data_IF_076325785757
#
_entry.id   IF_076325785757
#
_cell.length_a   1.000
_cell.length_b   1.000
_cell.length_c   1.000
_cell.angle_alpha   90.00
_cell.angle_beta   90.00
_cell.angle_gamma   90.00
#
_symmetry.space_group_name_H-M   'P 1'
#
loop_
_entity.id
_entity.type
_entity.pdbx_description
1 polymer ?
#
# COMPACT_ATOMS: atom_id res chain seq x y z
N UNK A 1 -10.00 -23.14 -4.33
CA UNK A 1 -9.37 -21.94 -3.80
C UNK A 1 -9.52 -21.60 -2.63
N UNK A 2 -8.34 -21.22 -2.37
CA UNK A 2 -7.95 -21.07 -0.83
C UNK A 2 -8.40 -19.50 -0.36
N UNK A 3 -8.17 -19.34 0.74
CA UNK A 3 -8.41 -18.10 1.62
C UNK A 3 -8.09 -16.59 0.90
N UNK A 4 -6.64 -16.79 0.37
CA UNK A 4 -6.35 -15.49 -0.09
C UNK A 4 -6.09 -15.58 -1.82
N UNK A 5 -6.27 -16.68 -2.30
CA UNK A 5 -6.70 -16.45 -3.64
C UNK A 5 -8.36 -15.93 -3.94
N UNK A 6 -9.29 -16.27 -3.09
CA UNK A 6 -10.87 -16.06 -3.34
C UNK A 6 -10.78 -14.03 -2.91
N UNK A 7 -9.87 -13.37 -1.57
CA UNK A 7 -9.54 -12.43 -1.41
C UNK A 7 -9.49 -11.66 -2.79
N UNK A 8 -7.88 -12.43 -3.69
CA UNK A 8 -7.10 -12.24 -4.82
C UNK A 8 -8.62 -11.61 -5.77
N UNK A 9 -9.41 -12.92 -6.24
CA UNK A 9 -10.52 -12.65 -6.81
C UNK A 9 -11.20 -11.53 -6.59
N UNK A 10 -11.81 -11.35 -5.22
CA UNK A 10 -12.74 -10.33 -5.00
C UNK A 10 -12.38 -9.10 -5.39
N UNK A 11 -11.15 -8.76 -4.85
CA UNK A 11 -10.95 -7.33 -5.53
C UNK A 11 -10.92 -7.34 -7.38
N UNK A 12 -10.36 -8.36 -7.56
CA UNK A 12 -10.06 -7.74 -9.09
C UNK A 12 -11.82 -8.28 -9.97
N UNK A 13 -12.58 -8.69 -9.32
CA UNK A 13 -14.33 -8.51 -9.60
C UNK A 13 -14.19 -7.07 -9.23
N UNK A 14 -14.28 -6.69 -7.76
CA UNK A 14 -14.38 -5.03 -7.63
C UNK A 14 -13.60 -4.12 -8.52
N UNK A 15 -12.55 -4.34 -9.04
CA UNK A 15 -11.81 -3.40 -9.86
C UNK A 15 -12.27 -3.04 -11.40
N UNK A 16 -13.41 -4.65 -11.90
CA UNK A 16 -13.82 -4.70 -13.17
C UNK A 16 -14.99 -3.68 -12.48
N UNK A 17 -15.34 -4.10 -11.49
CA UNK A 17 -17.59 -3.72 -11.56
C UNK A 17 -17.02 -1.48 -11.58
N UNK A 18 -15.62 -1.10 -10.95
CA UNK A 18 -15.31 0.05 -11.04
C UNK A 18 -14.69 0.84 -12.06
N UNK A 19 -14.45 -0.28 -12.82
CA UNK A 19 -13.50 0.64 -14.04
C UNK A 19 -14.56 1.55 -14.88
N UNK A 20 -15.62 1.42 -14.92
CA UNK A 20 -16.70 2.16 -15.35
C UNK A 20 -17.41 3.46 -14.89
N UNK A 21 -16.80 3.23 -13.28
CA UNK A 21 -17.43 4.44 -12.11
C UNK A 21 -17.05 5.72 -12.31
N UNK A 22 -17.98 6.73 -12.06
CA UNK A 22 -17.03 8.18 -12.14
C UNK A 22 -16.36 8.18 -11.33
N UNK A 23 -15.40 8.96 -11.87
CA UNK A 23 -13.95 9.46 -11.21
C UNK A 23 -13.74 10.85 -10.39
N UNK A 24 -15.40 11.46 -9.97
CA UNK A 24 -15.20 12.36 -9.54
C UNK A 24 -14.41 12.51 -8.11
N UNK A 25 -13.81 13.59 -7.75
CA UNK A 25 -12.81 13.77 -6.78
C UNK A 25 -13.78 13.68 -5.69
N UNK A 26 -13.52 13.34 -4.70
CA UNK A 26 -14.42 13.06 -3.02
C UNK A 26 -13.80 14.46 -2.26
N UNK A 27 -14.28 15.06 -1.83
CA UNK A 27 -13.70 16.38 -1.39
C UNK A 27 -13.38 15.92 0.35
N UNK A 28 -12.67 16.17 0.77
CA UNK A 28 -11.84 16.05 2.25
C UNK A 28 -11.17 14.03 1.92
N UNK A 29 -11.24 14.00 0.97
CA UNK A 29 -10.41 12.48 0.32
C UNK A 29 -8.95 12.63 -0.58
N UNK A 30 -7.96 12.32 -0.55
CA UNK A 30 -6.74 12.40 -0.97
C UNK A 30 -6.47 10.62 -1.60
N UNK A 31 -5.55 10.95 -2.64
CA UNK A 31 -4.84 9.94 -3.16
C UNK A 31 -3.70 9.42 -2.40
N UNK A 32 -2.85 8.68 -2.53
CA UNK A 32 -2.04 7.68 -1.96
C UNK A 32 -0.57 8.68 -2.75
N UNK A 33 -0.66 9.45 -2.95
CA UNK A 33 0.48 10.18 -3.98
C UNK A 33 0.61 11.68 -3.12
N UNK A 34 -0.87 12.18 -2.51
CA UNK A 34 -1.05 12.97 -2.45
C UNK A 34 -0.08 13.37 -0.46
N UNK A 35 0.74 12.74 -0.65
CA UNK A 35 1.87 12.28 1.08
C UNK A 35 1.42 13.69 1.94
N UNK A 36 1.53 14.87 1.16
CA UNK A 36 1.45 16.27 2.41
C UNK A 36 -0.16 16.54 2.59
N UNK A 37 -1.19 15.60 2.17
CA UNK A 37 -2.54 15.67 2.54
C UNK A 37 -3.13 14.44 3.20
N UNK A 38 -1.98 13.38 3.89
CA UNK A 38 -2.11 12.47 4.64
C UNK A 38 -2.74 13.00 5.83
N UNK A 39 -2.32 13.71 6.48
CA UNK A 39 -2.76 14.36 7.76
C UNK A 39 -2.42 15.83 8.21
N UNK A 40 -3.53 16.70 8.53
CA UNK A 40 -2.90 17.81 8.96
C UNK A 40 -2.01 18.30 9.72
N UNK A 41 -1.83 17.50 11.21
CA UNK A 41 -0.49 17.54 11.78
C UNK A 41 0.83 16.91 11.14
N UNK A 42 0.57 16.61 10.18
CA UNK A 42 1.81 16.39 9.11
C UNK A 42 1.98 16.90 7.97
N UNK A 43 1.83 17.99 7.74
CA UNK A 43 1.70 18.41 6.04
C UNK A 43 3.13 18.72 5.43
N UNK A 44 4.46 18.00 6.13
CA UNK A 44 5.42 17.53 5.63
C UNK A 44 6.27 16.64 6.19
N UNK A 45 5.86 15.73 5.68
CA UNK A 45 6.69 14.29 6.18
C UNK A 45 7.62 14.14 5.65
N UNK A 46 8.18 15.01 4.88
CA UNK A 46 9.89 14.46 4.40
C UNK A 46 10.58 15.31 5.49
N UNK A 47 10.12 16.15 6.09
CA UNK A 47 10.68 17.48 6.68
C UNK A 47 10.77 16.40 8.71
N UNK A 48 10.48 15.66 8.84
CA UNK A 48 10.21 14.63 10.32
C UNK A 48 11.83 14.77 10.28
N UNK A 49 12.27 15.16 11.94
CA UNK A 49 12.89 15.35 12.49
C UNK A 49 12.71 15.27 14.14
N UNK A 50 13.88 15.25 14.78
CA UNK A 50 13.68 15.15 16.41
C UNK A 50 12.79 16.40 17.27
N UNK A 51 12.85 17.46 16.40
CA UNK A 51 12.32 18.76 17.24
C UNK A 51 10.63 18.24 16.97
N UNK A 52 10.55 18.19 15.29
CA UNK A 52 9.04 17.82 15.63
C UNK A 52 8.28 16.94 15.67
N UNK A 53 9.05 15.62 16.56
CA UNK A 53 8.22 14.79 17.19
C UNK A 53 8.55 14.93 18.81
N UNK A 54 9.50 16.22 19.25
CA UNK A 54 9.85 16.49 20.37
C UNK A 54 9.98 15.17 20.96
N UNK A 55 11.66 14.33 20.97
CA UNK A 55 12.13 12.92 20.93
C UNK A 55 13.36 13.63 21.31
N UNK A 56 14.31 12.62 22.07
CA UNK A 56 15.68 12.76 22.46
C UNK A 56 16.27 12.52 21.01
N UNK A 57 17.41 13.66 20.71
CA UNK A 57 18.49 14.02 19.72
C UNK A 57 19.48 12.65 19.93
N UNK A 58 19.10 11.74 19.70
CA UNK A 58 20.03 10.63 19.65
C UNK A 58 20.87 10.10 18.07
N UNK A 59 21.88 9.36 18.13
CA UNK A 59 22.34 8.87 16.81
C UNK A 59 21.38 7.87 15.92
N UNK A 60 21.10 7.02 16.60
CA UNK A 60 19.65 6.01 16.65
C UNK A 60 18.10 7.13 15.67
N UNK A 61 17.66 7.74 16.58
CA UNK A 61 16.72 8.78 16.14
C UNK A 61 16.92 9.51 14.74
N UNK A 62 18.19 9.91 14.93
CA UNK A 62 18.47 10.07 13.90
C UNK A 62 18.84 9.64 12.31
N UNK A 63 19.89 8.74 12.27
CA UNK A 63 19.69 7.69 11.74
C UNK A 63 18.37 7.48 10.89
N UNK A 64 17.40 6.87 11.31
CA UNK A 64 15.87 6.55 10.77
C UNK A 64 15.23 7.51 10.64
N UNK A 65 15.37 8.86 11.17
CA UNK A 65 15.14 10.27 10.29
C UNK A 65 15.26 10.50 9.03
N UNK A 66 16.74 10.14 8.85
CA UNK A 66 17.82 10.55 7.60
C UNK A 66 16.82 10.07 6.85
N UNK A 67 17.30 8.22 7.01
CA UNK A 67 16.45 7.30 6.19
C UNK A 67 14.76 7.66 5.62
N UNK A 68 13.65 7.86 6.85
CA UNK A 68 12.91 8.18 6.54
C UNK A 68 12.50 9.67 5.63
N UNK A 69 13.44 10.72 5.66
CA UNK A 69 13.58 11.82 4.82
C UNK A 69 13.47 11.81 3.55
N UNK A 70 14.56 10.49 2.91
CA UNK A 70 15.07 10.31 2.22
C UNK A 70 14.11 9.80 1.47
N UNK A 71 13.34 8.14 1.80
CA UNK A 71 12.12 7.73 1.09
C UNK A 71 10.98 8.27 1.63
N UNK A 72 10.64 9.00 1.53
CA UNK A 72 9.07 10.31 1.80
C UNK A 72 9.65 10.69 0.61
N UNK A 73 11.08 11.82 0.11
CA UNK A 73 11.26 12.34 -1.04
C UNK A 73 11.24 11.89 -2.23
N UNK A 74 11.92 10.36 -1.99
CA UNK A 74 11.94 9.52 -3.08
C UNK A 74 10.47 9.10 -3.41
N UNK A 75 9.45 8.61 -2.73
CA UNK A 75 8.57 8.55 -3.24
C UNK A 75 7.36 9.56 -3.11
N UNK A 76 7.41 10.72 -3.05
CA UNK A 76 7.00 12.27 -3.96
C UNK A 76 7.13 12.38 -5.22
N UNK A 77 9.03 11.71 -5.55
CA UNK A 77 9.50 12.06 -6.88
C UNK A 77 8.36 10.79 -7.54
N UNK A 78 8.33 9.58 -7.14
CA UNK A 78 7.58 8.62 -7.98
C UNK A 78 5.92 8.61 -8.25
N UNK A 79 5.68 9.65 -7.35
CA UNK A 79 4.10 9.84 -7.15
C UNK A 79 3.94 11.00 -8.19
N UNK A 80 4.74 12.21 -8.84
CA UNK A 80 5.25 13.23 -9.43
C UNK A 80 5.04 12.49 -10.94
N UNK A 81 5.57 11.34 -11.07
CA UNK A 81 6.31 10.80 -12.31
C UNK A 81 5.54 9.76 -12.58
N UNK A 82 5.62 8.88 -12.34
CA UNK A 82 5.31 7.02 -13.00
C UNK A 82 4.18 7.01 -12.15
N UNK A 83 4.07 6.90 -10.63
CA UNK A 83 2.42 6.95 -10.41
C UNK A 83 1.28 7.62 -10.85
N UNK A 84 1.20 8.87 -11.41
CA UNK A 84 0.84 9.20 -12.13
C UNK A 84 -0.32 8.50 -13.40
N UNK A 85 0.41 8.44 -14.29
CA UNK A 85 1.01 7.25 -15.46
C UNK A 85 0.72 6.10 -15.33
N UNK A 86 0.15 5.63 -14.12
CA UNK A 86 -0.55 4.08 -13.82
C UNK A 86 -2.00 4.15 -14.34
N UNK A 87 -2.45 2.73 -14.80
CA UNK A 87 -4.00 3.20 -15.50
C UNK A 87 -4.93 3.14 -13.25
N UNK A 88 -5.66 4.41 -13.66
CA UNK A 88 -6.47 5.11 -12.89
C UNK A 88 -8.16 4.69 -12.99
N UNK A 89 -8.38 4.52 -11.75
CA UNK A 89 -9.96 4.28 -11.16
C UNK A 89 -10.28 4.49 -9.98
N UNK A 90 -11.66 4.42 -9.90
CA UNK A 90 -12.31 4.32 -7.97
C UNK A 90 -11.79 3.10 -7.66
N UNK A 91 -10.82 3.38 -6.74
CA UNK A 91 -10.66 2.08 -5.69
C UNK A 91 -10.80 1.95 -4.48
N UNK A 92 -11.12 1.25 -3.76
CA UNK A 92 -11.49 0.76 -2.48
C UNK A 92 -10.55 2.00 -1.29
N UNK A 93 -9.45 1.97 -1.51
CA UNK A 93 -9.03 2.84 -0.63
C UNK A 93 -7.86 2.56 0.89
N UNK A 94 -9.00 0.52 1.04
CA UNK A 94 -8.60 0.41 2.50
C UNK A 94 -8.59 -1.02 2.00
N UNK A 95 -8.24 -1.55 1.18
CA UNK A 95 -8.42 -2.92 0.37
C UNK A 95 -7.72 -3.78 1.34
N UNK A 96 -8.39 -4.31 2.54
CA UNK A 96 -7.29 -5.54 3.34
C UNK A 96 -8.37 -7.07 3.71
N UNK A 97 -7.79 -8.28 4.29
CA UNK A 97 -8.24 -9.43 4.73
C UNK A 97 -9.17 -8.95 5.96
N UNK A 98 -9.16 -8.13 6.75
CA UNK A 98 -10.18 -7.32 7.55
C UNK A 98 -11.39 -6.58 6.87
N UNK A 99 -11.72 -6.31 5.93
CA UNK A 99 -12.68 -5.88 5.47
C UNK A 99 -13.43 -7.20 4.16
N UNK A 100 -12.81 -8.30 4.26
CA UNK A 100 -13.64 -9.54 3.80
C UNK A 100 -14.12 -10.25 4.58
N UNK A 101 -15.79 -10.50 4.34
CA UNK A 101 -15.98 -11.47 5.02
C UNK A 101 -16.46 -13.05 3.97
N UNK A 102 -16.62 -13.63 4.99
CA UNK A 102 -16.30 -15.11 4.42
C UNK A 102 -17.75 -16.10 5.17
N UNK A 103 -18.30 -16.61 4.65
CA UNK A 103 -19.52 -17.22 5.11
C UNK A 103 -19.00 -18.97 4.77
N UNK A 104 -19.45 -20.02 5.61
CA UNK A 104 -19.18 -21.40 5.04
C UNK A 104 -18.10 -21.60 4.01
N UNK A 105 -16.57 -20.98 4.44
CA UNK A 105 -15.49 -20.84 3.97
C UNK A 105 -15.47 -20.19 2.68
N UNK A 106 -16.33 -19.40 2.35
CA UNK A 106 -16.82 -19.09 0.84
C UNK A 106 -16.14 -17.11 1.05
N UNK A 107 -15.84 -16.49 0.72
CA UNK A 107 -15.78 -14.70 0.31
C UNK A 107 -17.27 -14.36 -0.31
N UNK A 108 -17.84 -13.81 1.10
CA UNK A 108 -19.29 -13.53 0.56
C UNK A 108 -19.45 -12.05 0.53
N UNK A 109 -18.73 -11.31 0.83
CA UNK A 109 -18.84 -9.80 0.77
C UNK A 109 -17.50 -9.05 0.99
N UNK A 110 -17.09 -7.73 -0.08
CA UNK A 110 -16.11 -6.68 0.36
C UNK A 110 -16.91 -5.25 0.78
N UNK A 111 -16.12 -4.98 2.44
CA UNK A 111 -16.95 -3.67 3.25
C UNK A 111 -15.85 -2.75 3.49
N UNK A 112 -16.65 -1.48 3.73
CA UNK A 112 -15.59 -0.31 4.34
C UNK A 112 -15.23 0.69 2.88
N UNK A 113 -16.17 1.06 2.39
CA UNK A 113 -15.91 1.46 1.45
C UNK A 113 -15.45 3.64 1.46
N UNK A 114 -15.38 3.49 2.49
CA UNK A 114 -15.09 4.68 3.71
C UNK A 114 -14.07 5.88 2.61
N UNK A 115 -12.91 4.74 2.11
CA UNK A 115 -11.43 5.36 1.87
C UNK A 115 -11.44 4.75 0.48
N UNK A 116 -12.98 4.81 -0.23
CA UNK A 116 -13.03 5.34 -1.78
C UNK A 116 -12.67 6.19 -2.62
N UNK A 117 -11.93 5.96 -3.31
CA UNK A 117 -11.87 7.50 -4.54
C UNK A 117 -11.12 7.19 -5.62
N UNK A 118 -11.11 7.70 -6.75
CA UNK A 118 -9.95 7.81 -7.85
C UNK A 118 -8.60 7.92 -7.69
N UNK A 119 -7.81 6.43 -7.81
CA UNK A 119 -6.69 6.46 -7.59
C UNK A 119 -5.59 5.48 -8.41
N UNK A 120 -4.68 5.23 -8.32
CA UNK A 120 -4.25 4.17 -9.57
C UNK A 120 -4.61 2.74 -8.73
N UNK A 121 -5.02 2.11 -9.70
CA UNK A 121 -5.18 0.75 -9.46
C UNK A 121 -4.72 -0.08 -8.26
N UNK A 122 -3.23 -0.03 -8.79
CA UNK A 122 -2.61 -1.06 -8.32
C UNK A 122 -2.26 -0.76 -6.98
N UNK A 123 -3.26 -0.05 -6.33
CA UNK A 123 -2.84 0.51 -5.13
C UNK A 123 -3.31 -0.33 -4.32
N UNK A 124 -4.98 -0.39 -4.82
CA UNK A 124 -5.90 -1.97 -3.68
C UNK A 124 -4.50 -3.36 -3.80
N UNK A 125 -4.06 -3.88 -4.51
CA UNK A 125 -3.45 -4.79 -5.06
C UNK A 125 -2.35 -4.30 -4.17
N UNK A 126 -1.42 -3.36 -4.43
CA UNK A 126 -0.04 -2.85 -3.29
C UNK A 126 -0.50 -3.19 -1.43
N UNK A 127 -1.95 -2.28 -1.31
CA UNK A 127 -2.39 -3.20 -0.05
C UNK A 127 -2.63 -4.39 0.25
N UNK A 128 -3.59 -5.14 -0.19
CA UNK A 128 -3.97 -6.47 -0.60
C UNK A 128 -2.99 -7.46 -0.17
N UNK A 129 -1.78 -6.75 -0.82
CA UNK A 129 -0.28 -7.52 -1.02
C UNK A 129 0.27 -7.56 0.39
N UNK A 130 0.66 -6.45 0.67
CA UNK A 130 0.59 -5.47 1.69
C UNK A 130 0.41 -6.34 3.52
N UNK A 131 -1.12 -6.74 3.20
CA UNK A 131 -1.64 -7.33 4.66
C UNK A 131 -1.55 -8.77 4.28
N UNK A 132 -1.47 -9.85 3.08
CA UNK A 132 -1.62 -11.06 2.87
C UNK A 132 -0.51 -11.75 2.92
N UNK A 133 0.57 -11.24 2.95
CA UNK A 133 1.99 -11.22 3.08
C UNK A 133 2.57 -11.79 4.91
N UNK A 134 1.61 -10.78 5.27
CA UNK A 134 2.41 -10.63 7.28
C UNK A 134 4.02 -11.14 6.86
N UNK A 135 4.51 -10.19 6.42
CA UNK A 135 5.90 -9.89 6.03
C UNK A 135 6.92 -10.55 7.41
N UNK A 136 6.41 -10.32 8.39
CA UNK A 136 6.81 -10.32 9.51
C UNK A 136 6.82 -11.88 10.53
N UNK A 137 5.40 -12.89 9.83
CA UNK A 137 5.23 -14.04 10.03
C UNK A 137 5.59 -15.06 8.92
N UNK A 138 5.76 -16.68 9.77
CA UNK A 138 5.66 -18.00 9.44
C UNK A 138 4.42 -18.44 8.68
N UNK A 139 4.00 -19.49 7.88
CA UNK A 139 5.22 -19.73 6.45
C UNK A 139 5.49 -18.74 5.83
N UNK A 140 6.37 -18.78 4.90
CA UNK A 140 6.82 -17.32 4.06
C UNK A 140 5.76 -16.56 3.86
N UNK A 141 6.16 -15.32 3.12
CA UNK A 141 5.30 -14.13 2.57
C UNK A 141 4.93 -14.31 1.25
N UNK A 142 6.11 -15.23 0.09
CA UNK A 142 5.60 -15.18 -1.14
C UNK A 142 4.82 -16.29 -1.51
N UNK A 143 4.62 -17.28 -0.64
CA UNK A 143 3.74 -18.20 -0.94
C UNK A 143 1.93 -17.44 -1.13
N UNK A 144 2.01 -16.51 0.07
CA UNK A 144 0.93 -15.86 0.45
C UNK A 144 0.53 -14.50 -0.92
N UNK A 145 1.29 -13.74 -1.61
CA UNK A 145 1.78 -13.10 -2.05
C UNK A 145 1.40 -13.87 -3.41
N UNK A 146 2.10 -14.94 -4.03
CA UNK A 146 1.33 -16.04 -5.07
C UNK A 146 0.28 -16.31 -5.01
N UNK A 147 -0.38 -16.98 -3.60
CA UNK A 147 -2.00 -17.11 -3.90
C UNK A 147 -3.01 -15.70 -3.78
N UNK A 148 -2.83 -15.17 -3.29
CA UNK A 148 -3.20 -13.38 -3.49
C UNK A 148 -3.26 -13.07 -5.33
N UNK A 149 -1.96 -12.99 -6.21
CA UNK A 149 -2.36 -12.92 -7.68
C UNK A 149 -2.25 -13.33 -8.43
N UNK A 150 -2.76 -14.91 -7.88
CA UNK A 150 -3.01 -16.24 -8.90
C UNK A 150 -4.66 -15.57 -8.64
N UNK A 151 -5.11 -15.49 -7.56
CA UNK A 151 -6.26 -15.21 -7.36
C UNK A 151 -6.78 -14.01 -8.42
N UNK A 152 -6.59 -12.73 -8.15
CA UNK A 152 -6.63 -11.77 -8.75
C UNK A 152 -6.38 -12.13 -10.41
N UNK A 153 -5.12 -12.58 -11.08
CA UNK A 153 -4.78 -12.93 -12.35
C UNK A 153 -5.83 -13.40 -13.05
N UNK A 154 -6.37 -14.61 -12.31
CA UNK A 154 -7.69 -15.71 -12.75
C UNK A 154 -8.92 -15.00 -13.30
N UNK A 155 -9.15 -13.51 -12.67
CA UNK A 155 -10.26 -12.51 -13.20
C UNK A 155 -9.67 -11.40 -13.99
N UNK A 156 -8.34 -10.87 -13.24
CA UNK A 156 -8.08 -9.98 -14.04
C UNK A 156 -6.53 -9.74 -14.43
N UNK A 157 -5.86 -8.74 -15.41
CA UNK A 157 -4.52 -9.06 -15.07
C UNK A 157 -3.86 -7.69 -15.02
N UNK A 158 -2.59 -7.58 -13.90
CA UNK A 158 -1.91 -6.30 -14.11
C UNK A 158 -1.26 -5.78 -15.18
N UNK A 159 -1.21 -4.47 -15.96
CA UNK A 159 -0.33 -4.14 -16.72
C UNK A 159 1.08 -4.54 -16.22
N UNK A 160 2.12 -4.66 -17.25
CA UNK A 160 3.55 -4.74 -17.05
C UNK A 160 4.15 -3.85 -16.23
N UNK A 161 3.57 -2.62 -16.16
CA UNK A 161 3.57 -1.44 -15.97
C UNK A 161 3.52 -0.81 -14.30
N UNK A 162 2.19 -1.56 -14.17
CA UNK A 162 1.54 -1.62 -12.30
C UNK A 162 2.31 -3.07 -12.45
N UNK A 163 2.97 -3.68 -12.73
CA UNK A 163 3.56 -5.36 -11.66
C UNK A 163 5.24 -4.61 -11.41
N UNK A 164 5.87 -3.80 -12.64
CA UNK A 164 7.16 -3.18 -12.44
C UNK A 164 6.76 -2.33 -10.61
N UNK A 165 5.76 -1.73 -10.85
CA UNK A 165 5.76 -0.25 -9.74
C UNK A 165 5.01 -0.83 -8.56
N UNK A 166 5.03 -2.13 -8.47
CA UNK A 166 4.09 -2.72 -7.27
C UNK A 166 5.29 -2.53 -5.91
N UNK A 167 6.74 -2.60 -5.97
CA UNK A 167 7.54 -2.37 -4.83
C UNK A 167 7.26 -1.39 -3.96
N UNK A 168 7.34 -0.21 -5.22
CA UNK A 168 7.38 1.33 -4.82
C UNK A 168 5.68 1.81 -4.90
N UNK A 169 4.76 1.17 -5.11
CA UNK A 169 3.61 1.07 -4.40
C UNK A 169 2.71 0.86 -3.00
N UNK A 170 3.60 -0.58 -2.56
CA UNK A 170 3.56 -1.01 -1.09
C UNK A 170 4.43 -0.01 -0.18
N UNK A 171 5.38 0.13 -0.60
CA UNK A 171 6.06 1.07 -0.32
C UNK A 171 5.59 2.50 0.15
N UNK A 172 4.60 2.83 -0.61
CA UNK A 172 3.95 4.19 -1.06
C UNK A 172 2.84 3.88 0.46
N UNK A 173 2.12 2.61 -0.25
CA UNK A 173 0.69 2.54 0.73
C UNK A 173 1.79 2.60 2.46
N UNK A 174 2.48 1.94 2.96
CA UNK A 174 3.46 2.02 4.28
C UNK A 174 4.02 3.16 5.08
N UNK A 175 4.56 4.40 3.60
CA UNK A 175 4.53 5.73 4.58
C UNK A 175 3.38 6.26 4.47
N UNK A 176 2.56 6.18 3.98
CA UNK A 176 1.11 6.80 3.93
C UNK A 176 0.52 6.63 5.39
N UNK A 177 0.77 4.77 5.40
CA UNK A 177 0.18 4.75 7.30
C UNK A 177 1.05 5.23 8.15
N UNK A 178 2.09 5.33 7.78
CA UNK A 178 3.26 5.81 9.22
C UNK A 178 2.43 7.05 9.26
N UNK A 179 2.45 8.47 8.01
CA UNK A 179 2.60 9.52 8.17
C UNK A 179 1.02 9.76 9.34
N UNK A 180 0.09 8.96 8.37
CA UNK A 180 -1.60 8.93 9.65
C UNK A 180 -0.81 8.37 10.86
N UNK A 181 -0.40 8.12 11.08
CA UNK A 181 0.02 7.15 12.25
C UNK A 181 0.68 8.42 13.05
N UNK A 182 1.57 9.03 12.89
CA UNK A 182 2.67 9.74 13.10
C UNK A 182 1.80 11.24 13.11
N UNK A 183 0.84 11.55 12.46
CA UNK A 183 0.03 12.87 12.55
C UNK A 183 -0.80 12.54 13.58
N UNK A 184 -1.68 11.12 13.63
CA UNK A 184 -2.58 11.08 15.43
C UNK A 184 -1.51 11.25 16.52
N UNK A 185 -0.85 10.92 16.29
CA UNK A 185 0.21 10.61 17.69
C UNK A 185 0.78 12.07 17.67
N UNK A 186 1.47 13.12 16.82
CA UNK A 186 1.49 14.33 17.09
C UNK A 186 0.18 15.64 17.40
N UNK A 187 -1.09 14.95 16.90
CA UNK A 187 -2.00 15.85 17.22
C UNK A 187 -2.51 15.69 18.33
N UNK A 188 -1.96 14.06 19.14
CA UNK A 188 -2.76 13.99 20.69
C UNK A 188 -1.56 13.93 21.60
N UNK A 189 -0.63 14.38 21.35
CA UNK A 189 0.68 14.84 21.68
C UNK A 189 1.44 13.37 22.43
N UNK A 190 1.16 12.41 21.72
CA UNK A 190 1.53 10.77 22.13
C UNK A 190 2.49 10.46 20.93
N UNK A 191 3.78 10.41 20.78
CA UNK A 191 4.42 9.99 19.85
C UNK A 191 4.94 8.86 19.94
N UNK A 192 4.64 8.48 21.07
CA UNK A 192 5.20 7.15 21.41
C UNK A 192 4.97 6.20 20.24
N UNK A 193 6.38 5.03 20.24
CA UNK A 193 6.86 4.48 19.05
C UNK A 193 6.87 4.79 17.57
N UNK A 194 6.83 5.94 17.62
CA UNK A 194 6.89 6.84 16.62
C UNK A 194 8.51 6.14 15.58
N UNK A 195 9.53 6.27 16.36
CA UNK A 195 10.84 5.85 15.90
C UNK A 195 11.14 4.04 16.02
N UNK A 196 9.73 3.10 16.25
CA UNK A 196 9.90 2.01 15.98
C UNK A 196 8.96 1.84 15.04
N UNK A 197 7.38 2.79 14.46
CA UNK A 197 6.78 2.68 12.97
C UNK A 197 7.67 2.80 12.32
N UNK A 198 8.90 3.79 11.99
CA UNK A 198 9.98 4.69 11.35
C UNK A 198 10.64 3.38 10.61
N UNK A 199 10.92 2.74 11.74
CA UNK A 199 12.51 1.00 11.74
C UNK A 199 11.30 0.36 11.09
N UNK A 200 10.10 0.59 10.97
CA UNK A 200 8.79 -1.02 10.26
C UNK A 200 8.95 -0.92 9.30
N UNK A 201 8.29 0.33 8.67
CA UNK A 201 8.56 1.50 7.43
C UNK A 201 9.57 0.60 6.64
N UNK A 202 10.67 1.25 7.55
CA UNK A 202 11.96 0.79 6.95
C UNK A 202 12.31 -0.83 6.65
N UNK A 203 12.60 -1.78 7.25
CA UNK A 203 12.45 -2.99 7.78
C UNK A 203 11.42 -3.24 5.82
N UNK A 204 10.25 -3.04 6.20
CA UNK A 204 9.52 -3.18 4.82
C UNK A 204 9.90 -2.68 3.64
N UNK A 205 10.14 -1.70 3.52
CA UNK A 205 10.46 -1.31 1.92
C UNK A 205 12.13 -1.89 1.93
N UNK A 206 12.93 -2.38 2.70
CA UNK A 206 14.01 -3.38 2.39
C UNK A 206 13.59 -4.68 1.74
N UNK A 207 12.52 -5.20 2.93
CA UNK A 207 12.20 -6.64 2.41
C UNK A 207 11.81 -6.62 0.53
N UNK A 208 10.79 -5.33 0.21
CA UNK A 208 10.06 -5.18 -0.93
C UNK A 208 11.17 -5.27 -2.08
N UNK A 209 12.31 -4.52 -1.58
CA UNK A 209 13.48 -4.31 -2.99
C UNK A 209 14.30 -5.70 -3.15
N UNK A 210 14.67 -6.39 -2.03
CA UNK A 210 15.32 -7.92 -1.63
C UNK A 210 14.39 -8.80 -2.31
N UNK A 211 13.41 -8.80 -2.80
CA UNK A 211 12.07 -9.50 -3.46
C UNK A 211 11.11 -9.06 -4.29
N UNK A 212 12.20 -8.26 -4.74
CA UNK A 212 11.00 -7.35 -6.04
C UNK A 212 10.73 -8.56 -7.42
N UNK A 213 11.99 -9.13 -7.65
CA UNK A 213 11.75 -9.68 -8.96
C UNK A 213 10.47 -11.13 -8.36
N UNK A 214 10.91 -11.75 -7.37
CA UNK A 214 10.00 -13.08 -6.67
C UNK A 214 8.13 -11.91 -7.12
N UNK A 215 8.62 -11.17 -6.34
CA UNK A 215 7.02 -10.26 -6.17
C UNK A 215 6.47 -10.14 -7.96
N UNK A 216 6.94 -9.39 -8.74
CA UNK A 216 6.82 -9.41 -10.48
C UNK A 216 6.63 -10.75 -10.55
N UNK A 217 7.27 -11.86 -10.53
CA UNK A 217 6.67 -12.90 -11.12
C UNK A 217 5.43 -13.44 -10.62
N UNK A 218 5.35 -13.57 -8.82
CA UNK A 218 3.82 -13.79 -8.68
C UNK A 218 2.88 -12.86 -9.37
N UNK A 219 3.06 -11.88 -9.36
CA UNK A 219 1.99 -10.96 -10.27
C UNK A 219 1.47 -10.56 -11.69
N UNK A 220 2.73 -11.58 -12.56
CA UNK A 220 2.85 -11.50 -13.66
C UNK A 220 2.48 -12.71 -14.56
N UNK A 221 2.38 -13.74 -13.56
CA UNK A 221 1.41 -14.98 -14.04
C UNK A 221 0.40 -15.11 -14.64
N UNK A 222 0.75 -15.73 -15.41
CA UNK A 222 -0.07 -15.46 -16.81
C UNK A 222 -0.17 -14.28 -18.34
N UNK A 223 1.03 -13.81 -17.98
CA UNK A 223 1.35 -13.23 -19.05
C UNK A 223 2.02 -13.52 -20.38
N UNK A 224 1.49 -15.02 -20.27
CA UNK A 224 1.66 -15.87 -21.50
C UNK A 224 1.29 -15.42 -23.12
N UNK A 225 2.59 -15.87 -24.07
CA UNK A 225 2.09 -14.76 -24.97
C UNK A 225 1.03 -15.04 -25.64
N UNK A 226 0.09 -14.03 -25.45
CA UNK A 226 -0.66 -13.86 -26.59
C UNK A 226 -0.23 -12.75 -27.51
N UNK A 227 -0.35 -13.23 -28.69
CA UNK A 227 0.64 -12.82 -29.99
C UNK A 227 -0.69 -12.28 -30.43
#
# INVERSE_FOLDING_TARGET
MGHLEQIGAALAHLHRTLADYPREPRPGLYGYGDLGRVHPALPQPERLDTAVLGIEDTGVAQDDLRWWQGEVGRLARFADTVYRRLPQQVIHGDYAPSNTLFVGGRLAAVVDFDMALPDVRAMDVAAGLTFAMRVDEMPGPLGRAAAFCDGYGAVQRLAAVEVAALPDLMALRDVVSTVWWLGRGLAAGDVRGALGRIAKTRRRRRWGIDHQADLAVCCAAGLGEGG
#
